data_IF_426445437858
#
_entry.id   IF_426445437858
#
_cell.length_a   1.000
_cell.length_b   1.000
_cell.length_c   1.000
_cell.angle_alpha   90.00
_cell.angle_beta   90.00
_cell.angle_gamma   90.00
#
_symmetry.space_group_name_H-M   'P 1'
#
loop_
_entity.id
_entity.type
_entity.pdbx_description
1 polymer ?
#
# COMPACT_ATOMS: atom_id res chain seq x y z
N UNK A 1 -61.47 2.63 27.17
CA UNK A 1 -60.80 1.57 28.04
C UNK A 1 -60.25 2.13 29.42
N UNK A 2 -61.12 1.08 30.58
CA UNK A 2 -60.53 1.26 31.56
C UNK A 2 -59.12 0.65 32.04
N UNK A 3 -57.96 1.58 32.33
CA UNK A 3 -56.80 1.26 33.09
C UNK A 3 -56.97 0.57 34.21
N UNK A 4 -56.45 -0.28 34.49
CA UNK A 4 -55.99 -0.17 36.47
C UNK A 4 -55.10 -0.05 36.76
N UNK A 5 -54.83 0.03 38.13
CA UNK A 5 -54.23 1.00 38.83
C UNK A 5 -52.31 0.27 38.58
N UNK A 6 -52.72 -1.27 38.72
CA UNK A 6 -51.15 -1.72 38.85
C UNK A 6 -50.71 -1.84 37.12
N UNK A 7 -51.38 -1.30 36.20
CA UNK A 7 -50.89 -1.46 34.58
C UNK A 7 -50.07 0.02 34.74
N UNK A 8 -50.92 1.20 35.58
CA UNK A 8 -50.44 2.48 35.69
C UNK A 8 -48.85 2.53 36.39
N UNK A 9 -49.16 1.84 37.46
CA UNK A 9 -47.73 1.92 38.32
C UNK A 9 -46.73 1.41 37.55
N UNK A 10 -46.17 0.04 37.18
CA UNK A 10 -46.09 -0.67 36.03
C UNK A 10 -44.96 0.70 35.08
N UNK A 11 -45.41 1.68 34.45
CA UNK A 11 -45.58 2.23 33.52
C UNK A 11 -45.05 3.92 34.07
N UNK A 12 -45.32 4.40 35.50
CA UNK A 12 -46.07 5.44 36.18
C UNK A 12 -44.14 6.24 35.98
N UNK A 13 -43.07 5.08 36.37
CA UNK A 13 -41.91 5.70 36.34
C UNK A 13 -40.72 6.55 35.22
N UNK A 14 -41.52 5.48 33.94
CA UNK A 14 -40.87 5.89 32.37
C UNK A 14 -41.78 7.40 31.72
N UNK A 15 -43.18 7.47 32.85
CA UNK A 15 -43.99 8.83 32.90
C UNK A 15 -43.40 10.10 33.14
N UNK A 16 -42.91 9.55 34.58
CA UNK A 16 -42.29 10.84 35.15
C UNK A 16 -40.66 11.22 34.47
N UNK A 17 -40.28 10.38 34.30
CA UNK A 17 -38.89 10.79 33.20
C UNK A 17 -39.14 11.52 32.27
N UNK A 18 -40.04 11.30 31.37
CA UNK A 18 -40.47 11.70 29.91
C UNK A 18 -40.57 10.70 29.05
N UNK A 19 -40.19 9.28 29.13
CA UNK A 19 -39.96 8.08 28.30
C UNK A 19 -41.08 7.70 27.38
N UNK A 20 -42.49 7.89 27.92
CA UNK A 20 -43.16 7.66 27.54
C UNK A 20 -43.95 8.74 26.08
N UNK A 21 -44.11 7.47 25.15
CA UNK A 21 -45.06 7.74 23.84
C UNK A 21 -46.37 9.12 24.46
N UNK A 22 -46.51 9.77 23.21
CA UNK A 22 -47.71 11.02 23.44
C UNK A 22 -49.27 10.12 23.59
N UNK A 23 -49.32 8.72 23.00
CA UNK A 23 -50.66 7.96 23.46
C UNK A 23 -50.31 7.36 24.99
N UNK A 24 -49.39 7.38 25.05
CA UNK A 24 -49.28 5.99 26.76
C UNK A 24 -49.59 7.34 27.90
N UNK A 25 -48.95 8.49 27.27
CA UNK A 25 -48.89 9.48 28.35
C UNK A 25 -49.91 10.38 28.47
N UNK A 26 -50.85 10.06 27.53
CA UNK A 26 -52.79 10.66 27.62
C UNK A 26 -53.12 9.42 28.67
N UNK A 27 -52.90 8.27 28.20
CA UNK A 27 -53.72 7.54 29.11
C UNK A 27 -53.28 7.49 30.42
N UNK A 28 -52.53 7.59 30.40
CA UNK A 28 -51.50 7.94 32.17
C UNK A 28 -52.14 9.04 33.04
N UNK A 29 -52.34 9.86 32.11
CA UNK A 29 -52.77 11.26 32.82
C UNK A 29 -54.27 11.33 32.82
N UNK A 30 -54.84 10.63 32.04
CA UNK A 30 -56.47 10.13 32.18
C UNK A 30 -56.81 9.65 33.03
N UNK A 31 -55.90 8.53 33.74
CA UNK A 31 -56.03 7.89 35.36
C UNK A 31 -55.90 8.75 36.12
N UNK A 32 -54.73 9.65 36.37
CA UNK A 32 -54.01 10.33 37.16
C UNK A 32 -55.30 11.54 37.89
N UNK A 33 -55.77 12.05 36.67
CA UNK A 33 -57.23 12.66 37.08
C UNK A 33 -58.24 11.90 37.54
N UNK A 34 -58.64 10.75 37.75
CA UNK A 34 -59.28 9.90 38.17
C UNK A 34 -59.02 8.91 39.44
N UNK A 35 -57.89 8.72 39.77
CA UNK A 35 -57.33 7.79 40.71
C UNK A 35 -56.45 9.00 41.80
N UNK A 36 -56.49 9.19 43.08
CA UNK A 36 -55.85 10.01 43.96
C UNK A 36 -54.76 9.22 44.34
N UNK A 37 -54.52 7.63 44.73
CA UNK A 37 -53.33 7.06 44.64
C UNK A 37 -52.48 7.19 44.04
N UNK A 38 -52.95 6.93 42.48
CA UNK A 38 -51.64 6.92 41.72
C UNK A 38 -51.14 8.85 41.47
N UNK A 39 -52.31 9.55 41.63
CA UNK A 39 -51.69 10.88 41.27
C UNK A 39 -50.82 11.16 42.96
N UNK A 40 -51.19 11.02 44.00
CA UNK A 40 -49.93 10.76 45.37
C UNK A 40 -48.71 10.55 44.56
N UNK A 41 -48.81 8.81 44.16
CA UNK A 41 -47.55 8.34 43.69
C UNK A 41 -46.78 8.92 42.78
N UNK A 42 -47.32 9.70 42.26
CA UNK A 42 -46.79 10.48 40.75
C UNK A 42 -46.12 11.44 41.38
N UNK A 43 -46.88 12.49 42.27
CA UNK A 43 -46.14 13.61 42.98
C UNK A 43 -45.09 13.05 43.57
N UNK A 44 -45.09 12.13 44.32
CA UNK A 44 -43.86 11.64 45.25
C UNK A 44 -42.40 11.63 44.54
N UNK A 45 -42.83 10.59 43.20
CA UNK A 45 -41.72 10.27 42.20
C UNK A 45 -41.32 11.61 41.61
N UNK A 46 -41.95 12.49 41.40
CA UNK A 46 -41.72 13.66 40.61
C UNK A 46 -40.75 14.51 42.18
N UNK A 47 -41.13 14.58 43.49
CA UNK A 47 -40.63 14.85 44.13
C UNK A 47 -38.89 14.60 44.46
N UNK A 48 -39.12 13.08 44.30
CA UNK A 48 -38.43 12.20 44.42
C UNK A 48 -36.84 12.66 43.76
N UNK A 49 -37.10 12.54 42.08
CA UNK A 49 -36.37 13.03 41.25
C UNK A 49 -35.89 14.54 41.17
N UNK A 50 -36.56 15.24 41.62
CA UNK A 50 -36.30 16.84 42.18
C UNK A 50 -34.82 16.72 43.10
N UNK A 51 -35.09 16.21 43.84
CA UNK A 51 -34.25 15.92 45.15
C UNK A 51 -32.54 15.42 44.40
N UNK A 52 -32.98 14.04 42.80
CA UNK A 52 -31.99 13.58 43.15
C UNK A 52 -31.28 14.75 41.78
N UNK A 53 -31.92 15.44 41.26
CA UNK A 53 -31.32 16.38 40.24
C UNK A 53 -30.35 17.93 41.05
N UNK A 54 -30.60 17.71 42.70
CA UNK A 54 -29.97 18.66 43.41
C UNK A 54 -28.73 18.04 43.44
N UNK A 55 -28.28 17.04 43.50
CA UNK A 55 -27.08 16.18 43.27
C UNK A 55 -25.68 16.89 42.41
N UNK A 56 -24.77 17.68 43.18
CA UNK A 56 -23.23 18.21 42.14
C UNK A 56 -23.17 17.57 41.49
N UNK A 57 -22.74 17.83 39.85
CA UNK A 57 -22.37 17.04 38.88
C UNK A 57 -20.88 16.26 39.39
N UNK A 58 -20.65 15.25 39.72
CA UNK A 58 -19.65 14.85 40.32
C UNK A 58 -18.46 14.68 38.46
N UNK A 59 -17.43 15.41 38.48
CA UNK A 59 -16.39 15.04 37.69
C UNK A 59 -15.69 13.75 37.19
N UNK A 60 -15.87 12.71 36.55
CA UNK A 60 -15.53 11.54 36.30
C UNK A 60 -14.01 11.29 36.60
N UNK A 61 -13.25 10.23 37.21
CA UNK A 61 -12.21 10.29 37.50
C UNK A 61 -11.64 9.96 35.69
N UNK A 62 -9.85 10.25 36.27
CA UNK A 62 -9.28 10.13 34.70
C UNK A 62 -9.58 8.83 34.70
N UNK A 63 -9.55 8.85 33.74
CA UNK A 63 -10.02 7.29 32.52
C UNK A 63 -10.86 6.26 32.79
N UNK A 64 -11.63 6.81 33.40
CA UNK A 64 -13.35 6.06 33.86
C UNK A 64 -13.67 5.81 32.29
N UNK A 65 -13.57 6.83 31.23
CA UNK A 65 -14.49 6.70 29.98
C UNK A 65 -13.54 5.79 29.26
N UNK A 66 -11.77 5.61 28.95
CA UNK A 66 -11.09 5.02 28.11
C UNK A 66 -11.87 3.40 29.08
N UNK A 67 -11.03 3.19 30.19
CA UNK A 67 -11.78 1.72 30.81
C UNK A 67 -12.96 1.50 30.48
N UNK A 68 -14.11 2.17 30.53
CA UNK A 68 -15.71 1.64 29.87
C UNK A 68 -15.39 1.18 28.65
N UNK A 69 -14.97 2.63 27.81
CA UNK A 69 -14.62 1.35 26.50
C UNK A 69 -14.03 0.59 25.50
N UNK A 70 -12.80 0.56 26.70
CA UNK A 70 -11.96 -1.06 26.65
C UNK A 70 -12.58 -2.03 26.74
N UNK A 71 -13.66 -2.23 27.96
CA UNK A 71 -14.38 -3.26 28.01
C UNK A 71 -15.56 -3.22 27.85
N UNK A 72 -16.38 -2.00 27.37
CA UNK A 72 -17.71 -2.89 26.46
C UNK A 72 -17.29 -2.62 25.21
N UNK A 73 -16.08 -1.75 23.92
CA UNK A 73 -15.95 -1.84 22.68
C UNK A 73 -14.48 -2.95 22.37
N UNK A 74 -13.98 -2.87 23.74
CA UNK A 74 -12.84 -3.75 23.48
C UNK A 74 -11.62 -2.90 23.10
N UNK A 75 -10.13 -3.05 23.08
CA UNK A 75 -9.58 -2.57 22.65
C UNK A 75 -9.60 -1.72 21.85
N UNK A 76 -9.46 -0.25 21.76
CA UNK A 76 -9.48 0.54 20.42
C UNK A 76 -7.70 0.65 19.79
N UNK A 77 -7.48 -0.78 19.48
CA UNK A 77 -5.76 -1.00 18.65
C UNK A 77 -5.07 -0.16 17.90
N UNK A 78 -5.11 1.32 18.09
CA UNK A 78 -4.09 1.41 17.26
C UNK A 78 -3.59 0.33 16.71
N UNK A 79 -3.67 -0.76 15.73
CA UNK A 79 -3.32 -1.66 15.11
C UNK A 79 -1.41 -1.59 14.87
N UNK A 80 -0.41 -1.61 15.87
CA UNK A 80 0.80 -1.91 15.50
C UNK A 80 1.51 -2.72 14.40
N UNK A 81 2.24 -1.77 13.41
CA UNK A 81 2.71 -2.41 12.38
C UNK A 81 3.28 -3.88 12.18
N UNK A 82 3.78 -3.89 13.71
CA UNK A 82 4.10 -5.21 13.72
C UNK A 82 3.39 -6.38 14.26
N UNK A 83 1.90 -5.73 14.84
CA UNK A 83 0.54 -6.46 14.76
C UNK A 83 0.11 -7.07 13.37
N UNK A 84 0.24 -6.16 12.46
CA UNK A 84 0.10 -6.73 11.00
C UNK A 84 0.46 -7.21 10.22
N UNK A 85 1.93 -6.88 10.51
CA UNK A 85 2.81 -8.26 9.90
C UNK A 85 3.02 -9.52 10.32
N UNK A 86 2.86 -9.51 12.05
CA UNK A 86 2.69 -11.06 12.48
C UNK A 86 1.38 -11.86 12.06
N UNK A 87 0.19 -10.67 11.35
CA UNK A 87 -0.63 -11.52 11.06
C UNK A 87 -0.84 -12.09 9.14
N UNK A 88 -0.05 -10.70 8.41
CA UNK A 88 0.34 -11.43 7.15
C UNK A 88 1.29 -12.55 7.50
N UNK A 89 1.99 -12.82 8.55
CA UNK A 89 3.07 -13.84 8.11
C UNK A 89 2.53 -14.89 8.74
N UNK A 90 1.18 -15.09 9.63
CA UNK A 90 0.38 -16.08 10.15
C UNK A 90 0.46 -17.14 9.51
N UNK A 91 -0.09 -16.75 8.38
CA UNK A 91 -0.72 -18.11 7.48
C UNK A 91 1.04 -18.73 7.04
N UNK A 92 1.83 -17.93 6.73
CA UNK A 92 3.67 -18.43 6.44
C UNK A 92 3.84 -19.73 7.42
N UNK A 93 4.43 -19.22 8.74
CA UNK A 93 4.44 -20.26 9.93
C UNK A 93 3.20 -21.20 9.91
N UNK A 94 2.50 -21.26 10.06
CA UNK A 94 1.25 -22.00 10.45
C UNK A 94 0.96 -23.29 9.58
N UNK A 95 1.25 -23.13 8.59
CA UNK A 95 1.14 -24.02 7.44
C UNK A 95 2.01 -24.87 6.71
N UNK A 96 1.99 -25.86 6.85
CA UNK A 96 3.56 -26.43 6.28
C UNK A 96 3.75 -27.10 4.96
N UNK A 97 2.38 -26.38 4.05
CA UNK A 97 2.25 -25.88 2.07
C UNK A 97 3.37 -24.91 1.68
N UNK A 98 2.99 -23.69 2.70
CA UNK A 98 3.39 -22.54 2.18
C UNK A 98 5.46 -22.27 2.34
N UNK A 99 5.19 -23.25 3.52
CA UNK A 99 7.30 -23.48 4.05
C UNK A 99 7.87 -24.03 2.73
N UNK A 100 7.31 -24.42 2.30
CA UNK A 100 8.25 -25.31 0.29
C UNK A 100 8.43 -24.30 -0.51
N UNK A 101 7.48 -23.51 -0.54
CA UNK A 101 7.16 -22.42 -1.64
C UNK A 101 8.13 -21.76 -1.19
N UNK A 102 8.17 -21.44 0.15
CA UNK A 102 9.13 -20.22 0.73
C UNK A 102 10.36 -20.45 0.76
N UNK A 103 10.89 -21.63 0.92
CA UNK A 103 12.02 -22.52 0.24
C UNK A 103 12.07 -22.42 -0.97
N UNK A 104 11.50 -22.72 -2.04
CA UNK A 104 12.24 -22.71 -3.42
C UNK A 104 12.43 -21.20 -3.51
N UNK A 105 11.33 -20.11 -3.16
CA UNK A 105 11.28 -18.88 -3.65
C UNK A 105 12.96 -18.45 -3.06
N UNK A 106 13.18 -18.45 -1.80
CA UNK A 106 14.78 -17.96 -1.19
C UNK A 106 15.75 -18.90 -2.10
N UNK A 107 15.76 -20.23 -2.70
CA UNK A 107 16.49 -20.74 -2.87
C UNK A 107 16.75 -19.87 -4.63
N UNK A 108 15.77 -19.82 -5.17
CA UNK A 108 15.62 -19.37 -6.54
C UNK A 108 15.97 -17.87 -6.49
N UNK A 109 16.21 -17.23 -5.81
CA UNK A 109 16.45 -15.97 -5.26
C UNK A 109 18.26 -15.57 -5.25
N UNK A 110 18.52 -17.08 -4.60
CA UNK A 110 19.60 -17.00 -3.79
C UNK A 110 20.79 -17.23 -4.96
N UNK A 111 20.27 -17.96 -5.79
CA UNK A 111 21.16 -18.52 -6.95
C UNK A 111 21.17 -17.33 -7.86
N UNK A 112 19.60 -16.55 -7.99
CA UNK A 112 19.83 -15.06 -8.84
C UNK A 112 20.32 -14.19 -8.19
N UNK A 113 20.79 -13.78 -6.96
CA UNK A 113 21.54 -12.86 -6.32
C UNK A 113 22.96 -12.95 -6.29
N UNK A 114 23.54 -14.63 -6.45
CA UNK A 114 24.26 -15.41 -7.03
C UNK A 114 25.46 -15.18 -8.02
N UNK A 115 24.76 -15.01 -9.19
CA UNK A 115 24.98 -15.08 -10.76
C UNK A 115 24.94 -13.09 -11.28
N UNK A 116 24.35 -12.46 -10.43
CA UNK A 116 24.38 -11.07 -10.03
C UNK A 116 26.03 -11.03 -9.36
N UNK A 117 26.54 -11.76 -8.69
CA UNK A 117 27.64 -11.59 -8.59
C UNK A 117 27.72 -11.28 -6.84
N UNK A 118 26.70 -11.28 -6.52
CA UNK A 118 26.34 -11.30 -4.47
C UNK A 118 26.67 -12.43 -3.71
N UNK A 119 27.89 -12.66 -3.79
CA UNK A 119 28.42 -13.81 -3.53
C UNK A 119 28.67 -13.76 -1.64
N UNK A 120 26.99 -14.23 -0.75
CA UNK A 120 27.26 -14.18 0.50
C UNK A 120 27.64 -14.69 1.46
N UNK A 121 28.53 -15.72 0.70
CA UNK A 121 29.55 -16.04 1.55
C UNK A 121 30.83 -15.34 1.76
N UNK A 122 31.08 -14.61 0.83
CA UNK A 122 32.31 -13.32 0.78
C UNK A 122 32.05 -11.69 1.24
N UNK A 123 30.16 -11.68 1.57
CA UNK A 123 29.90 -10.35 1.33
C UNK A 123 30.24 -10.47 2.82
N UNK A 124 31.20 -9.38 3.27
CA UNK A 124 31.58 -9.24 4.68
C UNK A 124 30.39 -7.70 4.91
N UNK A 125 29.50 -7.48 5.84
CA UNK A 125 28.60 -6.77 6.35
C UNK A 125 28.65 -5.81 5.94
N UNK A 126 30.22 -5.33 6.35
CA UNK A 126 30.80 -3.99 6.37
C UNK A 126 31.36 -3.23 5.14
N UNK A 127 31.28 -4.37 3.72
CA UNK A 127 31.23 -3.81 2.56
C UNK A 127 30.53 -3.18 1.64
N UNK A 128 29.33 -3.89 1.65
CA UNK A 128 27.96 -2.94 0.89
C UNK A 128 28.17 -1.58 0.97
N UNK A 129 29.05 -1.19 0.18
CA UNK A 129 28.48 0.37 0.21
C UNK A 129 28.03 0.51 -1.50
N UNK A 130 27.06 1.66 -1.92
CA UNK A 130 26.44 1.35 -2.96
C UNK A 130 26.82 1.66 -4.18
N UNK A 131 28.37 2.32 -3.88
CA UNK A 131 29.53 2.14 -5.55
C UNK A 131 29.91 1.03 -5.50
N UNK A 132 30.64 0.50 -4.73
CA UNK A 132 30.76 -1.62 -5.34
C UNK A 132 29.90 -2.28 -5.86
N UNK A 133 28.99 -1.64 -5.44
CA UNK A 133 27.69 -2.42 -6.26
C UNK A 133 27.18 -1.88 -7.42
N UNK A 134 26.71 -0.83 -7.86
CA UNK A 134 27.10 -0.05 -9.28
C UNK A 134 28.71 -0.50 -10.16
N UNK A 135 29.78 -0.08 -8.94
CA UNK A 135 31.21 -0.42 -10.47
C UNK A 135 30.70 -2.41 -10.63
N UNK A 136 30.52 -3.21 -9.69
CA UNK A 136 30.04 -4.36 -10.04
C UNK A 136 29.27 -4.59 -11.15
N UNK A 137 28.26 -3.75 -11.15
CA UNK A 137 27.27 -4.01 -12.26
C UNK A 137 27.85 -3.29 -13.59
N UNK A 138 28.58 -2.71 -13.69
CA UNK A 138 28.79 -1.86 -14.80
C UNK A 138 29.81 -2.99 -15.60
N UNK A 139 31.10 -3.59 -14.89
CA UNK A 139 31.48 -4.42 -15.27
C UNK A 139 30.57 -5.85 -15.78
N UNK A 140 29.68 -5.84 -15.41
CA UNK A 140 29.34 -7.09 -15.91
C UNK A 140 27.71 -6.71 -17.30
N UNK A 141 27.40 -5.54 -17.17
CA UNK A 141 26.40 -5.35 -17.84
C UNK A 141 27.26 -5.09 -19.79
N UNK A 142 28.98 -4.32 -19.27
CA UNK A 142 29.69 -4.02 -21.06
C UNK A 142 30.39 -5.47 -21.17
N UNK A 143 30.44 -5.98 -20.35
CA UNK A 143 31.13 -7.83 -20.80
C UNK A 143 29.84 -8.47 -21.35
N UNK A 144 28.77 -8.22 -20.99
CA UNK A 144 27.28 -8.63 -21.81
C UNK A 144 27.06 -8.39 -22.80
N UNK A 145 27.03 -7.14 -23.01
CA UNK A 145 26.97 -5.74 -24.09
C UNK A 145 27.80 -6.07 -25.70
N UNK A 146 29.11 -6.27 -25.19
CA UNK A 146 30.27 -6.71 -26.50
C UNK A 146 29.79 -8.24 -26.76
N UNK A 147 29.75 -9.14 -25.87
CA UNK A 147 29.04 -10.33 -26.42
C UNK A 147 28.15 -10.32 -27.31
N UNK A 148 26.95 -9.41 -27.30
CA UNK A 148 25.75 -9.43 -28.10
C UNK A 148 26.03 -8.71 -29.06
N UNK A 149 27.03 -8.22 -29.24
CA UNK A 149 27.58 -6.85 -30.12
C UNK A 149 28.23 -7.62 -31.23
N UNK A 150 28.93 -8.89 -31.08
CA UNK A 150 29.49 -10.29 -31.89
C UNK A 150 28.92 -10.77 -32.53
N UNK A 151 27.88 -11.56 -31.67
CA UNK A 151 27.24 -12.26 -31.97
C UNK A 151 26.02 -11.86 -33.04
N UNK A 152 25.41 -10.47 -33.05
CA UNK A 152 24.82 -9.86 -34.23
C UNK A 152 25.66 -9.00 -35.84
N UNK A 153 27.09 -8.97 -35.15
CA UNK A 153 28.12 -9.19 -36.41
C UNK A 153 28.40 -10.13 -37.02
N UNK A 154 28.31 -11.16 -36.58
CA UNK A 154 28.81 -12.12 -36.73
C UNK A 154 27.78 -13.09 -37.90
N UNK A 155 26.66 -12.67 -37.49
CA UNK A 155 25.14 -13.47 -38.05
C UNK A 155 25.33 -13.07 -39.88
N UNK A 156 25.42 -14.17 -40.50
CA UNK A 156 25.27 -14.22 -41.87
C UNK A 156 23.42 -13.36 -42.40
N UNK A 157 23.03 -12.72 -41.62
CA UNK A 157 21.68 -12.50 -41.45
C UNK A 157 21.89 -10.85 -42.33
N UNK A 158 23.06 -10.31 -41.92
CA UNK A 158 23.67 -8.80 -42.76
C UNK A 158 24.06 -8.64 -44.10
N UNK A 159 24.58 -10.15 -44.46
CA UNK A 159 24.54 -10.27 -45.88
C UNK A 159 22.89 -10.81 -46.46
N UNK A 160 22.64 -11.13 -45.86
CA UNK A 160 21.06 -11.94 -46.74
C UNK A 160 20.06 -10.31 -46.94
N UNK A 161 20.24 -9.70 -46.07
CA UNK A 161 19.30 -8.66 -45.91
C UNK A 161 20.01 -7.33 -47.12
N UNK A 162 21.50 -7.31 -47.40
CA UNK A 162 21.92 -7.03 -48.50
C UNK A 162 21.66 -7.49 -49.81
N UNK A 163 21.20 -8.73 -49.81
CA UNK A 163 21.29 -9.17 -50.89
C UNK A 163 19.40 -9.22 -51.28
N UNK A 164 18.74 -9.14 -50.41
CA UNK A 164 17.47 -9.33 -51.13
C UNK A 164 17.00 -7.32 -51.15
N UNK A 165 17.89 -6.74 -50.28
CA UNK A 165 17.53 -5.33 -50.65
C UNK A 165 18.01 -5.09 -52.23
N UNK A 166 19.24 -5.95 -52.65
CA UNK A 166 19.76 -5.48 -54.16
C UNK A 166 19.19 -6.07 -55.04
N UNK A 167 17.86 -7.30 -54.42
CA UNK A 167 17.32 -7.63 -55.49
C UNK A 167 15.87 -7.23 -55.61
N UNK A 168 15.58 -6.46 -54.61
CA UNK A 168 14.31 -5.26 -54.71
C UNK A 168 14.83 -4.49 -55.10
N UNK A 169 15.83 -3.46 -54.99
CA UNK A 169 16.28 -2.48 -55.92
C UNK A 169 16.54 -2.28 -57.58
N UNK A 170 16.76 -4.48 -57.69
CA UNK A 170 17.04 -4.37 -59.40
C UNK A 170 15.55 -4.59 -59.85
N UNK A 171 14.62 -5.33 -58.90
CA UNK A 171 13.16 -5.34 -59.25
C UNK A 171 12.72 -4.18 -59.66
N UNK A 172 12.87 -3.20 -59.35
CA UNK A 172 12.62 -1.80 -59.40
C UNK A 172 13.14 -0.97 -60.39
N UNK A 173 14.21 -1.55 -61.69
CA UNK A 173 14.80 -1.23 -62.49
C UNK A 173 15.16 -1.69 -63.80
N UNK A 174 14.86 -1.84 -64.93
CA UNK A 174 15.26 -1.76 -66.10
C UNK A 174 16.07 -0.55 -66.29
N UNK A 175 17.02 -0.78 -67.44
CA UNK A 175 18.27 -0.18 -67.13
C UNK A 175 18.59 1.02 -67.54
N UNK A 176 19.06 1.61 -67.07
CA UNK A 176 20.44 3.14 -67.43
C UNK A 176 21.65 3.49 -67.02
N UNK A 177 22.04 3.06 -68.33
CA UNK A 177 23.86 2.80 -68.09
C UNK A 177 25.04 3.82 -67.19
N UNK A 178 25.91 4.11 -66.74
CA UNK A 178 26.58 5.19 -65.67
C UNK A 178 27.29 5.86 -65.58
N UNK A 179 27.52 6.93 -64.94
CA UNK A 179 28.66 7.90 -64.66
C UNK A 179 29.32 8.15 -63.70
N UNK A 180 30.12 7.12 -63.50
CA UNK A 180 31.88 7.95 -63.13
C UNK A 180 32.07 8.93 -61.82
N UNK A 181 32.19 8.86 -60.65
CA UNK A 181 33.55 9.63 -60.47
C UNK A 181 33.71 9.27 -58.58
N UNK A 182 34.59 8.38 -58.61
CA UNK A 182 35.48 8.06 -57.02
C UNK A 182 36.19 9.43 -56.84
N UNK A 183 36.68 10.03 -55.58
CA UNK A 183 36.52 9.43 -54.53
C UNK A 183 36.96 10.46 -53.22
N UNK A 184 36.74 9.53 -52.18
CA UNK A 184 37.46 10.56 -50.56
C UNK A 184 36.69 11.00 -49.86
N UNK A 185 36.23 10.80 -48.75
CA UNK A 185 35.59 12.13 -47.42
C UNK A 185 35.10 10.95 -46.38
N UNK A 186 35.44 10.18 -45.85
CA UNK A 186 34.99 9.91 -44.84
C UNK A 186 36.13 9.11 -43.20
N UNK A 187 36.90 9.66 -43.22
CA UNK A 187 38.01 9.46 -41.67
C UNK A 187 37.78 10.55 -41.13
N UNK A 188 37.60 11.82 -41.31
CA UNK A 188 36.83 12.77 -40.98
C UNK A 188 35.68 12.94 -39.97
N UNK A 189 35.08 12.18 -40.08
CA UNK A 189 33.48 12.32 -39.03
C UNK A 189 33.15 11.60 -38.15
N UNK A 190 33.87 10.41 -37.99
CA UNK A 190 33.83 9.33 -37.27
C UNK A 190 34.30 9.96 -35.41
N UNK A 191 35.21 10.90 -35.34
CA UNK A 191 36.30 10.93 -34.35
C UNK A 191 35.29 12.24 -33.65
N UNK A 192 34.59 12.84 -34.06
CA UNK A 192 33.56 14.07 -33.44
C UNK A 192 32.64 13.58 -32.71
N UNK A 193 31.93 12.62 -33.15
CA UNK A 193 30.79 12.32 -32.80
C UNK A 193 31.33 11.23 -31.21
N UNK A 194 31.71 10.64 -31.12
CA UNK A 194 32.43 9.95 -29.70
C UNK A 194 32.51 11.37 -29.25
N UNK A 195 33.39 11.72 -29.38
CA UNK A 195 33.77 13.03 -28.35
C UNK A 195 32.31 13.62 -27.65
N UNK A 196 31.79 14.42 -28.83
CA UNK A 196 30.25 14.61 -27.97
C UNK A 196 29.16 14.07 -27.27
N UNK A 197 29.16 13.17 -27.49
CA UNK A 197 28.48 11.68 -26.31
C UNK A 197 29.00 11.53 -25.05
N UNK A 198 30.57 11.67 -25.36
CA UNK A 198 31.26 11.51 -23.68
C UNK A 198 31.36 12.94 -22.92
N UNK A 199 31.26 14.36 -23.65
CA UNK A 199 31.15 15.37 -23.12
C UNK A 199 29.68 15.58 -22.50
N UNK A 200 28.81 14.93 -23.05
CA UNK A 200 27.25 15.01 -22.53
C UNK A 200 26.90 14.53 -21.35
N UNK A 201 27.55 12.62 -21.48
CA UNK A 201 27.58 11.84 -20.32
C UNK A 201 27.93 12.56 -18.68
N UNK A 202 29.30 12.72 -19.02
CA UNK A 202 29.70 13.34 -17.69
C UNK A 202 28.78 15.15 -17.53
N UNK A 203 28.33 15.62 -18.33
CA UNK A 203 27.82 16.75 -17.61
C UNK A 203 26.22 16.43 -16.49
N UNK A 204 25.58 15.49 -17.21
CA UNK A 204 24.88 14.83 -16.82
C UNK A 204 24.74 14.20 -15.56
N UNK A 205 26.00 13.12 -15.24
CA UNK A 205 26.45 12.42 -14.50
C UNK A 205 27.34 13.33 -13.07
N UNK A 206 27.60 14.31 -13.72
CA UNK A 206 27.87 15.57 -12.41
C UNK A 206 26.88 16.69 -11.88
N UNK A 207 25.34 16.37 -12.53
CA UNK A 207 24.69 16.84 -12.14
C UNK A 207 23.92 16.05 -11.10
N UNK A 208 23.60 14.93 -11.65
CA UNK A 208 22.78 14.02 -10.24
C UNK A 208 23.85 13.81 -9.23
N UNK A 209 24.84 13.94 -8.80
CA UNK A 209 25.42 14.12 -7.83
C UNK A 209 25.70 15.32 -6.79
N UNK A 210 25.16 15.99 -7.03
CA UNK A 210 24.72 17.78 -6.76
C UNK A 210 23.82 18.16 -5.63
N UNK A 211 22.91 16.92 -5.69
CA UNK A 211 21.66 17.28 -4.81
C UNK A 211 21.58 16.50 -3.95
#
# INVERSE_FOLDING_TARGET
MKVECPEVENILGLYVEGGLGETQSALVRAHLSTCEACALLALEMEFTISLCKEFPELEPPPRLIERVLQETIGPRQSLSWMEYLRELFRPLYASPRFATGACLAAISFSIVMNALGVNFGEVRWSEITPRNVVDGLNRTVNVAYDNSMRRLNDLKILYQLQSKIEELRTDDREPEKPSETEPKTKERLQQNSATEHRIALRVLVNSAVKL
#
